data_IF_578494261324
#
_entry.id   IF_578494261324
#
_cell.length_a   1.000
_cell.length_b   1.000
_cell.length_c   1.000
_cell.angle_alpha   90.00
_cell.angle_beta   90.00
_cell.angle_gamma   90.00
#
_symmetry.space_group_name_H-M   'P 1'
#
loop_
_entity.id
_entity.type
_entity.pdbx_description
1 polymer ?
#
# COMPACT_ATOMS: atom_id res chain seq x y z
N UNK A 1 -7.73 -2.09 4.98
CA UNK A 1 -7.56 -0.30 4.47
C UNK A 1 -6.21 0.13 5.47
N UNK A 2 -6.30 0.64 6.92
CA UNK A 2 -5.25 1.18 7.75
C UNK A 2 -3.81 0.90 7.14
N UNK A 3 -3.80 -0.40 6.78
CA UNK A 3 -2.48 -1.14 6.44
C UNK A 3 -1.86 -0.95 4.90
N UNK A 4 -3.32 -0.69 4.45
CA UNK A 4 -2.83 0.03 2.69
C UNK A 4 -2.43 1.71 2.70
N UNK A 5 -3.31 1.82 3.13
CA UNK A 5 -3.28 3.59 3.04
C UNK A 5 -1.68 4.03 3.84
N UNK A 6 -1.41 3.67 4.67
CA UNK A 6 0.00 3.94 5.64
C UNK A 6 1.35 2.76 4.71
N UNK A 7 1.26 2.16 4.00
CA UNK A 7 1.92 1.45 3.49
C UNK A 7 2.77 0.35 4.29
N UNK A 8 2.11 -0.07 5.17
CA UNK A 8 2.53 -0.58 6.44
C UNK A 8 2.59 -2.23 5.94
N UNK A 9 4.01 -2.91 5.30
CA UNK A 9 4.18 -3.82 5.17
C UNK A 9 4.92 -4.06 3.18
N UNK A 10 4.87 -2.94 2.44
CA UNK A 10 5.63 -2.27 1.38
C UNK A 10 7.34 -2.25 1.46
N UNK A 11 7.64 -2.58 2.40
CA UNK A 11 9.24 -2.04 2.80
C UNK A 11 9.82 -0.17 2.34
N UNK A 12 8.54 0.47 2.23
CA UNK A 12 8.49 1.41 1.93
C UNK A 12 9.44 2.79 3.08
N UNK A 13 9.02 2.39 4.29
CA UNK A 13 8.89 3.34 5.17
C UNK A 13 10.45 2.64 6.17
N UNK A 14 11.13 1.46 5.65
CA UNK A 14 12.07 0.87 5.88
C UNK A 14 13.23 1.18 5.18
N UNK A 15 12.47 1.71 3.90
CA UNK A 15 13.93 2.18 2.79
C UNK A 15 14.29 3.51 2.99
N UNK A 16 13.06 4.48 3.68
CA UNK A 16 13.31 5.79 3.97
C UNK A 16 14.03 5.92 5.45
N UNK A 17 13.97 4.73 6.32
CA UNK A 17 14.81 4.52 7.61
C UNK A 17 16.06 4.53 7.20
N UNK A 18 17.06 4.28 5.83
CA UNK A 18 18.24 3.92 5.83
C UNK A 18 18.57 5.29 5.47
N UNK A 19 17.59 6.33 5.14
CA UNK A 19 18.03 7.65 5.21
C UNK A 19 18.21 8.48 6.21
N UNK A 20 17.50 8.38 7.18
CA UNK A 20 17.33 8.74 8.77
C UNK A 20 18.78 9.00 9.21
N UNK A 21 19.32 10.14 9.53
CA UNK A 21 20.16 10.40 10.57
C UNK A 21 19.83 9.27 12.21
N UNK A 22 20.64 8.78 12.45
CA UNK A 22 20.60 7.58 13.79
C UNK A 22 20.10 8.54 15.03
N UNK A 23 20.49 10.21 14.44
CA UNK A 23 20.38 11.00 15.93
C UNK A 23 18.61 11.42 16.41
N UNK A 24 17.68 11.25 15.26
CA UNK A 24 15.87 11.37 14.73
C UNK A 24 15.33 10.51 16.04
N UNK A 25 14.47 10.72 16.19
CA UNK A 25 13.33 9.91 17.04
C UNK A 25 12.88 9.00 16.39
N UNK A 26 13.06 8.01 16.16
CA UNK A 26 12.31 7.10 15.12
C UNK A 26 10.84 6.62 15.56
N UNK A 27 10.64 6.55 16.63
CA UNK A 27 9.60 6.28 17.40
C UNK A 27 8.76 7.35 17.32
N UNK A 28 9.12 8.48 17.55
CA UNK A 28 7.68 9.75 17.27
C UNK A 28 8.06 9.94 15.96
N UNK A 29 8.54 9.94 14.92
CA UNK A 29 8.07 10.27 13.81
C UNK A 29 7.50 8.89 12.86
N UNK A 30 7.45 7.73 13.68
CA UNK A 30 6.64 6.63 13.12
C UNK A 30 5.28 6.71 13.51
N UNK A 31 4.92 7.53 14.79
CA UNK A 31 3.82 7.64 15.35
C UNK A 31 3.37 8.90 14.49
N UNK A 32 3.75 9.99 14.55
CA UNK A 32 3.34 11.12 13.99
C UNK A 32 2.97 10.88 12.42
N UNK A 33 3.52 10.49 11.32
CA UNK A 33 3.48 9.65 10.05
C UNK A 33 2.24 9.24 10.14
N UNK A 34 2.00 8.00 10.75
CA UNK A 34 0.92 6.91 11.16
C UNK A 34 -0.42 7.75 11.40
N UNK A 35 -0.20 8.65 12.57
CA UNK A 35 -1.12 9.48 13.07
C UNK A 35 -2.01 10.68 11.93
N UNK A 36 -1.01 11.05 11.20
CA UNK A 36 -0.66 12.50 10.27
C UNK A 36 -1.90 11.84 8.77
N UNK A 37 -1.47 10.50 8.57
CA UNK A 37 -2.06 9.84 7.93
C UNK A 37 -3.15 9.55 7.76
N UNK A 38 -3.67 9.25 9.17
CA UNK A 38 -5.21 8.99 9.64
C UNK A 38 -6.15 10.22 9.65
N UNK A 39 -5.62 10.87 10.04
CA UNK A 39 -5.99 12.39 10.48
C UNK A 39 -6.51 12.92 9.19
N UNK A 40 -5.81 13.15 8.01
CA UNK A 40 -6.23 13.57 6.68
C UNK A 40 -7.09 12.60 5.74
N UNK A 41 -7.02 11.21 6.12
CA UNK A 41 -7.83 10.11 5.64
C UNK A 41 -9.11 10.39 6.23
N UNK A 42 -9.38 10.85 7.27
CA UNK A 42 -10.48 11.20 7.78
C UNK A 42 -11.42 12.62 7.44
N UNK A 43 -10.45 13.19 7.52
CA UNK A 43 -10.90 14.70 6.78
C UNK A 43 -11.63 14.40 5.69
N UNK A 44 -10.43 14.29 4.66
CA UNK A 44 -11.04 13.57 3.30
C UNK A 44 -12.50 12.61 3.15
N UNK A 45 -12.39 11.74 3.74
CA UNK A 45 -13.68 11.19 4.19
C UNK A 45 -14.86 12.00 4.84
N UNK A 46 -15.18 12.46 5.55
CA UNK A 46 -15.76 13.33 6.34
C UNK A 46 -16.43 14.75 4.45
N UNK A 47 -15.57 14.99 4.01
CA UNK A 47 -15.17 16.02 3.37
C UNK A 47 -15.74 15.54 2.09
N UNK A 48 -15.52 14.26 1.40
CA UNK A 48 -16.10 13.65 0.14
C UNK A 48 -17.46 13.34 0.18
N UNK A 49 -17.58 12.49 1.38
CA UNK A 49 -19.06 11.94 2.02
C UNK A 49 -20.11 12.90 2.31
N UNK A 50 -19.74 13.70 2.49
CA UNK A 50 -20.76 15.42 2.93
C UNK A 50 -21.19 15.56 1.89
N UNK A 51 -19.79 15.83 0.96
CA UNK A 51 -20.07 16.87 -0.06
C UNK A 51 -21.15 16.21 -1.39
N UNK A 52 -20.73 14.77 -1.24
CA UNK A 52 -21.54 13.80 -2.50
C UNK A 52 -22.89 13.73 -1.64
N UNK A 53 -23.19 12.88 -0.72
CA UNK A 53 -24.26 13.11 0.38
C UNK A 53 -25.25 14.23 -0.13
N UNK A 54 -24.42 15.85 0.04
CA UNK A 54 -25.39 16.79 -0.27
C UNK A 54 -26.16 17.24 -1.27
N UNK A 55 -25.03 16.93 -2.45
CA UNK A 55 -25.40 17.31 -3.86
C UNK A 55 -26.02 16.41 -4.41
N UNK A 56 -25.81 14.58 -4.13
CA UNK A 56 -26.96 13.87 -4.76
C UNK A 56 -28.19 13.95 -4.11
N UNK A 57 -28.04 14.24 -3.17
CA UNK A 57 -29.56 14.04 -2.47
C UNK A 57 -30.50 15.62 -2.80
N UNK A 58 -30.06 17.24 -2.39
CA UNK A 58 -30.05 18.59 -2.76
C UNK A 58 -30.16 18.36 -3.80
N UNK A 59 -29.41 18.21 -5.17
CA UNK A 59 -29.35 18.70 -6.37
C UNK A 59 -30.15 17.83 -7.63
N UNK A 60 -30.34 16.46 -7.32
CA UNK A 60 -30.07 15.50 -8.28
C UNK A 60 -30.99 14.57 -7.50
N UNK A 61 -31.91 14.55 -6.57
CA UNK A 61 -33.28 14.58 -6.12
C UNK A 61 -33.26 13.05 -6.04
N UNK A 62 -32.03 12.02 -6.03
CA UNK A 62 -31.96 11.09 -5.48
C UNK A 62 -32.24 11.07 -3.85
N UNK A 63 -33.16 9.57 -3.71
CA UNK A 63 -33.52 8.79 -2.51
C UNK A 63 -32.22 8.82 -1.73
N UNK A 64 -32.81 8.68 0.01
CA UNK A 64 -31.19 8.10 0.44
C UNK A 64 -31.00 6.83 0.28
N UNK A 65 -31.86 5.69 -0.41
CA UNK A 65 -30.96 4.40 -0.50
C UNK A 65 -30.42 4.47 -1.94
N UNK A 66 -30.38 5.09 -2.73
CA UNK A 66 -30.31 5.66 -4.12
C UNK A 66 -28.71 6.21 -4.11
N UNK A 67 -28.44 7.01 -2.95
CA UNK A 67 -27.16 7.60 -2.58
C UNK A 67 -26.01 6.65 -1.79
N UNK A 68 -26.70 6.00 -1.08
CA UNK A 68 -26.33 4.94 -0.12
C UNK A 68 -25.57 3.32 -1.33
N UNK A 69 -26.46 3.25 -2.30
CA UNK A 69 -26.13 2.23 -3.13
C UNK A 69 -24.99 2.74 -4.27
N UNK A 70 -24.63 4.04 -4.28
CA UNK A 70 -23.32 4.79 -4.98
C UNK A 70 -22.16 4.91 -4.13
N UNK A 71 -22.76 5.26 -2.87
CA UNK A 71 -21.47 5.44 -1.89
C UNK A 71 -20.92 3.94 -2.17
N UNK A 72 -21.79 2.77 -1.75
CA UNK A 72 -21.21 1.50 -1.33
C UNK A 72 -20.32 1.37 -3.05
N UNK A 73 -20.95 1.86 -3.65
CA UNK A 73 -20.71 1.16 -4.87
C UNK A 73 -18.65 1.80 -5.57
N UNK A 74 -18.10 1.12 -5.38
CA UNK A 74 -16.46 1.83 -5.28
C UNK A 74 -16.13 2.15 -7.21
N UNK A 75 -17.08 1.35 -8.23
CA UNK A 75 -17.31 1.30 -9.43
C UNK A 75 -16.03 0.81 -10.04
N UNK A 76 -15.79 0.44 -11.62
CA UNK A 76 -14.90 -0.49 -11.93
C UNK A 76 -13.85 -0.10 -11.18
N UNK A 77 -12.69 -0.45 -10.75
CA UNK A 77 -11.34 -0.67 -10.51
C UNK A 77 -11.36 0.29 -9.34
N UNK A 78 -12.26 0.75 -8.64
CA UNK A 78 -12.33 1.15 -7.09
C UNK A 78 -11.89 2.80 -7.80
N UNK A 79 -12.60 2.86 -9.02
CA UNK A 79 -12.44 4.65 -9.60
C UNK A 79 -13.77 5.41 -9.42
N UNK A 80 -14.81 4.80 -9.08
CA UNK A 80 -16.02 5.63 -9.58
C UNK A 80 -16.34 6.45 -8.93
N UNK A 81 -16.02 6.62 -7.55
CA UNK A 81 -16.67 7.75 -6.71
C UNK A 81 -15.62 9.11 -7.22
N UNK A 82 -14.28 8.50 -7.14
CA UNK A 82 -13.33 10.03 -8.06
C UNK A 82 -13.60 10.41 -9.21
N UNK A 83 -13.67 9.40 -10.33
CA UNK A 83 -13.15 9.66 -11.50
C UNK A 83 -14.57 9.95 -12.37
N UNK A 84 -15.92 9.26 -11.20
CA UNK A 84 -17.26 9.31 -12.25
C UNK A 84 -18.19 10.80 -11.15
N UNK A 85 -18.19 9.99 -10.24
CA UNK A 85 -18.79 11.16 -9.38
C UNK A 85 -18.43 12.21 -8.70
N UNK A 86 -17.23 12.54 -8.30
CA UNK A 86 -16.65 13.57 -8.07
C UNK A 86 -16.84 14.74 -9.35
N UNK A 87 -16.09 14.14 -10.72
CA UNK A 87 -16.51 15.50 -11.63
C UNK A 87 -18.33 15.56 -11.92
N UNK A 88 -19.30 15.12 -11.74
CA UNK A 88 -20.44 15.36 -12.06
C UNK A 88 -21.13 16.15 -10.68
N UNK A 89 -20.20 16.13 -9.67
CA UNK A 89 -20.24 16.99 -8.52
C UNK A 89 -20.15 18.15 -8.80
N UNK A 90 -18.98 18.41 -9.19
CA UNK A 90 -18.42 19.41 -9.79
C UNK A 90 -19.00 20.59 -10.48
N UNK A 91 -19.70 19.61 -11.44
CA UNK A 91 -20.86 20.25 -12.82
C UNK A 91 -21.95 21.17 -11.68
N UNK A 92 -22.42 20.61 -10.73
CA UNK A 92 -23.18 21.04 -10.12
C UNK A 92 -23.08 22.85 -9.43
N UNK A 93 -22.22 22.42 -8.79
CA UNK A 93 -21.47 23.29 -7.52
C UNK A 93 -21.44 24.82 -7.65
N UNK A 94 -21.52 26.08 -7.54
CA UNK A 94 -20.97 27.07 -8.17
C UNK A 94 -19.69 26.92 -7.67
N UNK A 95 -19.02 28.08 -8.24
CA UNK A 95 -17.11 27.78 -8.73
C UNK A 95 -16.58 26.06 -9.13
N UNK A 96 -17.71 25.41 -9.32
CA UNK A 96 -17.26 23.70 -9.08
C UNK A 96 -15.77 23.64 -10.23
N UNK A 97 -15.84 23.95 -11.49
CA UNK A 97 -15.11 23.85 -12.31
C UNK A 97 -13.50 24.40 -11.61
N UNK A 98 -13.22 25.49 -10.46
CA UNK A 98 -11.99 25.84 -10.08
C UNK A 98 -11.89 24.59 -8.66
N UNK A 99 -13.15 24.24 -8.31
CA UNK A 99 -12.73 23.65 -7.18
C UNK A 99 -12.15 21.85 -8.06
N UNK A 100 -12.55 21.43 -8.89
CA UNK A 100 -12.29 20.26 -9.95
C UNK A 100 -10.78 20.29 -10.32
N UNK A 101 -10.70 21.56 -10.74
CA UNK A 101 -8.93 21.94 -10.79
C UNK A 101 -8.07 21.96 -9.75
N UNK A 102 -8.09 22.62 -8.79
CA UNK A 102 -7.78 22.01 -7.24
C UNK A 102 -7.75 20.73 -7.20
N UNK A 103 -8.73 20.21 -6.97
CA UNK A 103 -8.91 18.41 -6.67
C UNK A 103 -7.90 17.59 -7.66
N UNK A 104 -8.21 17.57 -8.49
CA UNK A 104 -7.65 16.79 -9.42
C UNK A 104 -5.93 16.88 -9.75
N UNK A 105 -5.78 18.36 -9.64
CA UNK A 105 -4.23 18.60 -9.02
C UNK A 105 -3.96 18.18 -7.85
N UNK A 106 -4.71 18.24 -7.05
CA UNK A 106 -3.92 17.90 -5.31
C UNK A 106 -4.00 16.24 -5.17
N UNK A 107 -4.98 15.39 -6.21
CA UNK A 107 -4.81 14.06 -6.18
C UNK A 107 -3.71 13.87 -7.44
N UNK A 108 -3.55 14.09 -8.53
CA UNK A 108 -2.15 14.06 -8.95
C UNK A 108 -0.74 14.07 -8.11
N UNK A 109 -0.80 15.84 -7.37
CA UNK A 109 0.17 15.32 -6.36
C UNK A 109 0.50 14.41 -5.88
N UNK A 110 -0.69 13.78 -5.03
CA UNK A 110 -0.80 12.08 -3.67
C UNK A 110 -0.23 11.36 -4.38
N UNK A 111 -0.97 11.32 -5.66
CA UNK A 111 -0.41 10.13 -6.88
C UNK A 111 0.95 9.90 -7.18
N UNK A 112 1.36 11.25 -6.85
CA UNK A 112 2.94 11.49 -7.70
C UNK A 112 3.49 11.36 -6.31
N UNK A 113 3.75 11.85 -5.63
CA UNK A 113 4.39 11.63 -4.24
C UNK A 113 4.67 9.88 -3.65
N UNK A 114 3.30 9.59 -3.99
CA UNK A 114 3.35 7.96 -3.33
C UNK A 114 4.13 7.13 -4.44
N UNK A 115 4.28 7.20 -5.77
CA UNK A 115 5.31 6.78 -6.99
C UNK A 115 6.38 7.21 -6.25
N UNK A 116 6.95 8.28 -6.54
CA UNK A 116 8.55 8.73 -5.78
C UNK A 116 8.94 7.38 -4.53
N UNK A 117 8.30 7.22 -3.59
CA UNK A 117 8.45 6.57 -2.72
C UNK A 117 8.25 5.07 -3.56
N UNK A 118 7.62 4.44 -4.13
CA UNK A 118 8.03 3.02 -4.92
C UNK A 118 9.31 3.14 -5.78
N UNK A 119 9.39 4.05 -6.25
CA UNK A 119 10.83 4.42 -7.36
C UNK A 119 11.61 3.65 -6.67
N UNK A 120 11.58 4.63 -5.61
CA UNK A 120 12.74 4.88 -4.46
C UNK A 120 13.46 3.61 -3.77
N UNK A 121 12.35 2.91 -2.99
CA UNK A 121 12.18 1.16 -2.84
C UNK A 121 12.72 0.73 -3.81
N UNK A 122 12.59 0.40 -5.10
CA UNK A 122 12.84 -0.40 -6.00
C UNK A 122 14.34 0.02 -6.58
N UNK A 123 14.83 1.07 -6.56
CA UNK A 123 16.16 1.62 -6.62
C UNK A 123 16.75 1.19 -5.75
N UNK A 124 16.76 1.87 -4.10
CA UNK A 124 16.93 0.98 -3.42
C UNK A 124 17.74 -0.62 -3.27
N UNK A 125 17.27 -1.35 -3.95
CA UNK A 125 17.14 -2.77 -4.27
C UNK A 125 17.95 -3.10 -4.90
N UNK A 126 18.45 -2.22 -5.78
CA UNK A 126 19.51 -2.42 -7.32
C UNK A 126 21.06 -2.07 -6.58
N UNK A 127 20.29 -0.71 -5.79
CA UNK A 127 21.98 0.21 -5.03
C UNK A 127 22.55 -1.11 -4.21
N UNK A 128 21.86 -1.37 -3.20
CA UNK A 128 22.14 -2.25 -2.31
C UNK A 128 22.71 -3.88 -2.82
N UNK A 129 22.73 -4.10 -4.33
CA UNK A 129 23.36 -4.87 -5.05
C UNK A 129 24.62 -4.74 -5.42
N UNK A 130 24.83 -3.48 -5.49
CA UNK A 130 26.23 -2.59 -5.89
C UNK A 130 26.06 -2.13 -7.72
N UNK A 131 25.07 -1.65 -7.89
CA UNK A 131 24.23 -1.24 -8.74
C UNK A 131 24.51 0.65 -8.60
N UNK A 132 25.00 1.01 -9.53
CA UNK A 132 25.07 2.70 -9.71
C UNK A 132 23.48 3.35 -9.76
N UNK A 133 23.68 4.39 -8.60
CA UNK A 133 22.16 5.18 -8.43
C UNK A 133 21.48 5.46 -10.15
N UNK A 134 22.44 6.04 -10.91
CA UNK A 134 21.83 6.86 -11.84
C UNK A 134 21.37 5.34 -12.70
N UNK A 135 21.97 4.55 -12.97
CA UNK A 135 21.70 3.51 -13.77
C UNK A 135 20.64 2.68 -13.36
N UNK A 136 20.43 2.47 -11.97
CA UNK A 136 19.45 1.48 -10.99
C UNK A 136 18.26 2.81 -11.32
N UNK A 137 18.26 3.91 -11.02
CA UNK A 137 16.46 4.75 -11.43
C UNK A 137 16.23 4.73 -13.20
N UNK A 138 17.62 4.93 -13.69
CA UNK A 138 16.82 4.46 -15.23
C UNK A 138 16.20 2.77 -15.81
N UNK A 139 16.98 1.97 -15.23
CA UNK A 139 16.63 0.95 -15.22
C UNK A 139 14.74 1.25 -14.40
N UNK A 140 14.91 0.92 -13.20
CA UNK A 140 13.66 0.92 -12.66
C UNK A 140 12.48 2.08 -13.11
N UNK A 141 12.92 3.10 -13.89
CA UNK A 141 11.86 4.32 -14.81
C UNK A 141 11.33 2.98 -15.55
N UNK A 142 12.48 3.18 -16.72
CA UNK A 142 11.80 2.18 -18.26
C UNK A 142 11.18 0.47 -17.59
N UNK A 143 11.90 -0.16 -16.67
CA UNK A 143 10.92 -1.39 -16.16
C UNK A 143 9.36 -1.15 -16.04
N UNK A 144 9.27 0.31 -14.90
CA UNK A 144 8.13 0.13 -14.13
C UNK A 144 7.01 0.73 -15.61
N UNK A 145 7.86 1.51 -16.20
CA UNK A 145 6.89 1.91 -17.35
C UNK A 145 6.50 1.19 -18.08
N UNK A 146 7.05 0.24 -18.74
CA UNK A 146 6.58 -0.97 -19.70
C UNK A 146 5.82 -1.77 -18.98
N UNK A 147 6.38 -1.91 -17.92
CA UNK A 147 4.72 -3.19 -17.01
C UNK A 147 3.48 -2.41 -16.84
N UNK A 148 4.09 -1.16 -16.81
CA UNK A 148 2.36 -0.35 -16.80
C UNK A 148 2.02 -0.16 -17.81
N UNK A 149 2.49 0.03 -19.25
CA UNK A 149 1.59 -0.29 -19.80
C UNK A 149 0.04 -0.79 -20.25
N UNK A 150 -0.02 -2.46 -20.00
CA UNK A 150 -1.29 -3.23 -20.15
C UNK A 150 -1.95 -2.96 -18.98
N UNK A 151 -1.51 -2.43 -17.74
CA UNK A 151 -2.52 -1.87 -17.13
C UNK A 151 -2.78 -0.49 -16.97
N UNK A 152 -2.48 0.86 -18.18
CA UNK A 152 -2.69 1.76 -18.83
C UNK A 152 -4.25 1.61 -20.18
N UNK A 153 -3.99 0.15 -20.33
CA UNK A 153 -4.77 -0.20 -21.80
C UNK A 153 -5.77 -1.12 -21.24
N UNK A 154 -5.72 -2.13 -20.16
CA UNK A 154 -7.05 -2.56 -19.51
C UNK A 154 -7.57 -2.13 -17.90
N UNK A 155 -8.24 -2.05 -18.13
CA UNK A 155 -8.92 -1.87 -16.18
C UNK A 155 -9.00 -3.60 -15.68
N UNK A 156 -10.06 -4.20 -16.77
CA UNK A 156 -9.48 -5.40 -16.47
C UNK A 156 -8.23 -6.07 -15.37
N UNK A 157 -6.96 -5.53 -16.87
CA UNK A 157 -4.97 -6.01 -16.08
C UNK A 157 -4.83 -5.32 -14.83
N UNK A 158 -5.38 -4.32 -14.72
CA UNK A 158 -5.23 -2.97 -13.89
C UNK A 158 -5.78 -3.13 -12.36
N UNK A 159 -6.42 -3.84 -12.74
CA UNK A 159 -7.79 -4.40 -11.09
C UNK A 159 -7.38 -5.75 -10.34
N UNK A 160 -6.92 -6.49 -11.86
CA UNK A 160 -6.23 -7.90 -11.52
C UNK A 160 -4.78 -7.29 -10.50
N UNK A 161 -4.19 -7.32 -10.94
CA UNK A 161 -2.83 -6.06 -10.42
C UNK A 161 -2.99 -5.81 -9.09
N UNK A 162 -3.69 -4.76 -8.90
CA UNK A 162 -4.55 -4.24 -7.99
C UNK A 162 -4.59 -5.03 -7.05
N UNK A 163 -5.54 -6.02 -6.90
CA UNK A 163 -6.15 -6.93 -6.09
C UNK A 163 -4.97 -8.01 -5.95
N UNK A 164 -4.01 -8.53 -6.91
CA UNK A 164 -3.56 -9.79 -6.58
C UNK A 164 -1.60 -8.85 -5.72
N UNK A 165 -1.52 -8.07 -6.20
CA UNK A 165 -0.06 -7.24 -5.35
C UNK A 165 -0.73 -6.57 -3.99
N UNK A 166 -1.83 -5.65 -4.33
CA UNK A 166 -2.75 -5.54 -2.74
C UNK A 166 -2.44 -5.92 -1.84
N UNK A 167 -2.70 -7.48 -2.02
CA UNK A 167 -2.85 -8.54 -0.77
C UNK A 167 -1.41 -8.76 -0.60
N UNK A 168 -0.52 -8.82 -1.26
CA UNK A 168 0.67 -9.73 -1.34
C UNK A 168 1.46 -8.88 0.10
N UNK A 169 1.05 -7.59 0.01
CA UNK A 169 1.63 -6.33 1.27
C UNK A 169 1.02 -7.08 2.40
N UNK A 170 0.06 -7.60 2.66
CA UNK A 170 0.00 -8.29 3.84
C UNK A 170 1.35 -9.74 4.53
N UNK A 171 1.52 -10.29 3.23
CA UNK A 171 2.30 -11.46 3.22
C UNK A 171 3.63 -11.04 3.72
N UNK A 172 3.99 -9.62 2.65
CA UNK A 172 5.39 -8.93 3.05
C UNK A 172 5.20 -8.88 4.81
N UNK A 173 4.48 -7.70 4.53
CA UNK A 173 4.11 -7.30 6.28
C UNK A 173 5.02 -8.20 7.57
N UNK A 174 4.13 -9.72 6.90
CA UNK A 174 4.33 -11.01 8.08
C UNK A 174 5.67 -11.39 7.94
N UNK A 175 6.41 -11.08 6.90
CA UNK A 175 7.93 -11.61 6.81
C UNK A 175 8.58 -10.64 7.41
N UNK A 176 8.07 -9.37 7.24
CA UNK A 176 9.23 -8.17 7.94
C UNK A 176 9.05 -8.85 9.91
N UNK A 177 7.90 -9.19 10.00
CA UNK A 177 7.34 -9.41 11.84
C UNK A 177 8.63 -10.84 12.25
N UNK A 178 7.90 -11.88 10.91
CA UNK A 178 8.78 -12.63 11.21
C UNK A 178 10.09 -12.42 11.65
N UNK A 179 10.90 -11.15 10.38
CA UNK A 179 12.31 -11.08 10.38
C UNK A 179 12.53 -10.74 12.09
N UNK A 180 12.01 -9.43 12.27
CA UNK A 180 11.89 -9.03 13.70
C UNK A 180 12.15 -9.67 15.34
N UNK A 181 10.82 -10.75 14.70
CA UNK A 181 10.71 -12.26 16.25
C UNK A 181 12.35 -12.95 16.19
N UNK A 182 12.62 -13.07 14.86
CA UNK A 182 13.71 -14.02 14.47
C UNK A 182 15.35 -13.30 15.09
N UNK A 183 15.01 -11.88 14.52
CA UNK A 183 16.27 -11.51 15.45
C UNK A 183 16.19 -10.86 17.07
N UNK A 184 14.80 -10.69 17.61
CA UNK A 184 14.69 -11.25 19.09
C UNK A 184 14.01 -9.64 18.99
N UNK A 185 12.96 -9.35 19.34
CA UNK A 185 11.97 -8.23 19.38
C UNK A 185 12.87 -7.41 20.73
N UNK A 186 13.08 -7.64 21.37
CA UNK A 186 13.45 -7.19 22.69
C UNK A 186 14.41 -6.76 22.70
N UNK A 187 15.50 -7.28 21.63
CA UNK A 187 17.11 -6.86 21.54
C UNK A 187 16.45 -5.63 20.32
N UNK A 188 16.00 -6.30 19.39
CA UNK A 188 15.45 -4.88 18.32
C UNK A 188 15.26 -3.79 18.74
N UNK A 189 14.16 -3.82 19.62
CA UNK A 189 13.65 -2.43 20.62
C UNK A 189 14.51 -2.04 21.36
N UNK A 190 15.61 -2.75 21.71
CA UNK A 190 16.55 -2.16 23.14
C UNK A 190 17.90 -1.49 22.50
N UNK A 191 18.15 -2.09 21.58
CA UNK A 191 19.34 -2.07 20.76
C UNK A 191 19.38 -1.35 19.56
N UNK A 192 18.28 -1.08 18.36
CA UNK A 192 18.10 -0.85 17.34
C UNK A 192 17.03 0.40 17.64
N UNK A 193 15.88 0.10 17.78
CA UNK A 193 15.17 1.24 17.79
C UNK A 193 15.30 2.29 18.95
N UNK A 194 15.59 1.98 20.39
CA UNK A 194 15.32 2.87 21.57
C UNK A 194 17.21 2.92 21.93
N UNK A 195 17.74 3.44 20.66
CA UNK A 195 19.31 3.67 20.67
C UNK A 195 19.60 5.22 21.17
N UNK A 196 18.48 6.41 21.19
CA UNK A 196 18.22 7.26 21.57
C UNK A 196 17.41 7.64 22.96
N UNK A 197 17.87 8.28 24.04
CA UNK A 197 17.34 8.24 25.16
C UNK A 197 16.23 9.32 25.11
N UNK A 198 16.14 10.32 24.48
CA UNK A 198 15.03 11.41 24.17
C UNK A 198 13.55 10.71 23.07
N UNK A 199 13.83 9.92 23.02
CA UNK A 199 12.84 9.29 21.81
C UNK A 199 11.67 8.21 22.67
N UNK A 200 10.38 8.14 22.70
CA UNK A 200 9.26 7.73 23.33
C UNK A 200 9.59 6.47 23.87
N UNK A 201 9.57 5.90 24.61
CA UNK A 201 10.12 4.63 25.53
C UNK A 201 9.00 3.50 25.16
N UNK A 202 9.09 2.49 24.06
CA UNK A 202 8.34 1.71 23.88
C UNK A 202 8.59 0.41 25.42
N UNK A 203 7.39 0.05 25.19
CA UNK A 203 7.13 -0.98 26.39
C UNK A 203 7.36 -2.51 25.78
N UNK A 204 7.00 -3.09 26.71
CA UNK A 204 7.31 -4.73 26.63
C UNK A 204 5.65 -5.04 25.82
N UNK A 205 4.51 -3.92 25.49
CA UNK A 205 3.52 -4.29 24.52
C UNK A 205 4.07 -4.45 23.27
N UNK A 206 4.77 -3.15 22.95
CA UNK A 206 5.22 -3.29 21.58
C UNK A 206 5.82 -5.02 20.78
N UNK A 207 6.61 -4.95 21.75
CA UNK A 207 7.32 -7.21 21.24
C UNK A 207 5.81 -8.06 21.35
N UNK A 208 4.87 -7.91 22.35
CA UNK A 208 3.58 -8.72 22.29
C UNK A 208 2.97 -8.18 20.96
N UNK A 209 2.80 -7.43 20.63
CA UNK A 209 2.12 -6.48 19.03
C UNK A 209 3.23 -7.35 17.95
N UNK A 210 4.68 -6.96 17.57
CA UNK A 210 4.82 -7.53 16.57
C UNK A 210 4.78 -9.41 16.74
N UNK A 211 4.94 -10.00 18.05
CA UNK A 211 5.12 -11.24 17.76
C UNK A 211 3.94 -11.67 17.43
N UNK A 212 2.68 -11.32 18.12
CA UNK A 212 1.01 -11.93 18.39
C UNK A 212 0.39 -11.65 17.21
N UNK A 213 0.07 -9.89 17.31
CA UNK A 213 -0.70 -9.22 17.14
C UNK A 213 -0.62 -9.17 15.52
N UNK A 214 0.42 -9.00 15.00
CA UNK A 214 0.64 -8.63 13.27
C UNK A 214 0.66 -10.00 13.11
N UNK A 215 1.32 -11.64 13.32
CA UNK A 215 0.40 -12.69 12.51
C UNK A 215 -0.68 -13.05 12.80
N UNK A 216 -1.30 -12.81 13.98
CA UNK A 216 -2.66 -13.30 13.99
C UNK A 216 -3.48 -12.25 13.11
N UNK A 217 -3.13 -11.19 12.94
CA UNK A 217 -4.16 -10.38 12.19
C UNK A 217 -3.62 -10.54 10.61
N UNK A 218 -2.33 -10.98 10.30
CA UNK A 218 -2.48 -11.21 9.19
C UNK A 218 -3.13 -12.57 9.12
N UNK A 219 -3.24 -13.67 9.39
CA UNK A 219 -3.49 -14.92 9.39
C UNK A 219 -5.14 -14.53 9.27
N UNK A 220 -5.35 -14.11 10.13
CA UNK A 220 -7.75 -13.47 9.85
C UNK A 220 -7.76 -13.20 8.80
N UNK A 221 -6.42 -11.95 8.23
CA UNK A 221 -6.99 -11.08 7.49
C UNK A 221 -7.11 -11.81 5.75
N UNK A 222 -5.87 -12.38 5.79
CA UNK A 222 -5.77 -13.49 4.98
C UNK A 222 -6.76 -14.32 4.53
N UNK A 223 -7.43 -15.04 5.71
CA UNK A 223 -8.46 -16.28 5.59
C UNK A 223 -9.56 -15.62 5.21
N UNK A 224 -10.17 -13.95 5.78
CA UNK A 224 -11.46 -13.67 5.85
C UNK A 224 -11.31 -13.64 4.36
N UNK A 225 -10.21 -12.86 3.78
CA UNK A 225 -10.45 -12.22 2.16
C UNK A 225 -10.17 -13.33 1.06
N UNK A 226 -9.49 -14.63 1.77
CA UNK A 226 -9.85 -16.05 0.73
C UNK A 226 -11.49 -16.27 0.36
N UNK A 227 -11.68 -16.34 1.86
CA UNK A 227 -13.43 -16.69 1.97
C UNK A 227 -14.26 -15.83 1.12
N UNK A 228 -13.62 -14.10 1.52
CA UNK A 228 -14.90 -12.90 0.08
C UNK A 228 -14.02 -13.19 -1.15
N UNK A 229 -12.98 -13.37 -1.05
CA UNK A 229 -12.86 -13.74 -3.28
C UNK A 229 -13.81 -15.25 -3.20
N UNK A 230 -13.59 -16.18 -2.76
CA UNK A 230 -14.13 -16.92 -3.13
C UNK A 230 -16.00 -17.39 -3.17
N UNK A 231 -16.29 -16.61 -2.29
CA UNK A 231 -17.45 -16.68 -2.08
C UNK A 231 -18.10 -15.45 -2.44
N UNK A 232 -17.98 -14.27 -2.93
CA UNK A 232 -18.36 -12.92 -3.32
C UNK A 232 -18.05 -12.48 -4.63
N UNK A 233 -16.88 -12.93 -4.93
CA UNK A 233 -15.92 -12.11 -5.91
C UNK A 233 -15.86 -13.10 -7.12
N UNK A 234 -15.54 -14.31 -6.86
CA UNK A 234 -15.86 -15.35 -8.03
C UNK A 234 -16.58 -16.94 -7.44
N UNK A 235 -17.25 -16.95 -7.02
CA UNK A 235 -18.31 -18.05 -6.41
C UNK A 235 -18.16 -19.48 -7.46
N UNK A 236 -18.17 -19.17 -8.80
CA UNK A 236 -18.19 -20.64 -9.57
C UNK A 236 -16.82 -20.91 -10.51
N UNK A 237 -15.81 -19.34 -9.45
CA UNK A 237 -14.55 -19.64 -11.08
C UNK A 237 -13.53 -19.26 -10.12
N UNK A 238 -13.35 -19.68 -8.41
CA UNK A 238 -12.72 -18.95 -7.76
C UNK A 238 -11.25 -19.69 -8.34
N UNK A 239 -10.57 -20.89 -8.82
CA UNK A 239 -9.93 -21.84 -8.69
C UNK A 239 -9.13 -21.34 -10.24
N UNK A 240 -10.05 -20.30 -11.53
CA UNK A 240 -9.56 -20.33 -12.51
C UNK A 240 -8.05 -19.03 -12.50
N UNK A 241 -7.12 -19.52 -12.80
CA UNK A 241 -5.70 -18.83 -12.46
C UNK A 241 -5.51 -17.31 -13.74
N UNK A 242 -6.70 -17.44 -14.55
CA UNK A 242 -6.80 -16.12 -15.13
C UNK A 242 -7.60 -15.44 -15.24
N UNK A 243 -8.67 -15.68 -14.17
CA UNK A 243 -9.77 -14.61 -14.07
C UNK A 243 -9.35 -13.25 -13.02
N UNK A 244 -10.09 -12.54 -13.32
CA UNK A 244 -9.52 -11.63 -12.39
C UNK A 244 -10.11 -11.88 -11.26
N UNK A 245 -9.63 -11.62 -9.86
CA UNK A 245 -10.50 -11.27 -8.54
C UNK A 245 -10.22 -12.30 -8.20
N UNK A 246 -9.76 -14.16 -8.38
CA UNK A 246 -9.58 -15.05 -8.36
C UNK A 246 -8.72 -15.36 -7.07
N UNK A 247 -8.88 -16.93 -6.53
CA UNK A 247 -7.65 -16.50 -5.54
C UNK A 247 -6.93 -17.79 -6.42
N UNK A 248 -6.90 -18.29 -7.38
CA UNK A 248 -5.83 -18.62 -8.00
C UNK A 248 -4.65 -17.78 -8.80
N UNK A 249 -5.37 -16.80 -9.59
CA UNK A 249 -4.28 -15.47 -10.13
C UNK A 249 -3.81 -14.72 -9.05
N UNK A 250 -4.12 -15.04 -7.61
CA UNK A 250 -3.23 -14.49 -6.67
C UNK A 250 -2.21 -15.69 -6.24
N UNK A 251 -2.78 -17.03 -6.25
CA UNK A 251 -1.92 -18.32 -6.23
C UNK A 251 -0.56 -18.29 -7.22
N UNK A 252 -1.03 -18.01 -8.22
CA UNK A 252 -0.56 -18.25 -9.22
C UNK A 252 0.69 -17.39 -9.40
N UNK A 253 0.28 -15.93 -9.74
CA UNK A 253 1.46 -14.80 -9.71
C UNK A 253 2.37 -15.08 -8.68
N UNK A 254 2.02 -15.07 -7.05
CA UNK A 254 2.75 -15.04 -6.26
C UNK A 254 3.48 -16.11 -6.18
N UNK A 255 2.82 -17.51 -6.61
CA UNK A 255 4.16 -18.79 -6.64
C UNK A 255 5.37 -18.20 -7.66
N UNK A 256 4.91 -18.19 -8.89
CA UNK A 256 6.06 -17.16 -9.67
C UNK A 256 6.88 -16.48 -9.14
N UNK A 257 6.98 -15.41 -8.23
CA UNK A 257 7.20 -14.48 -7.57
C UNK A 257 8.36 -14.94 -6.57
N UNK A 258 7.62 -16.25 -5.44
CA UNK A 258 8.26 -17.01 -4.60
C UNK A 258 9.16 -17.91 -5.03
N UNK A 259 9.24 -18.20 -6.33
CA UNK A 259 10.35 -19.17 -7.24
C UNK A 259 11.56 -18.62 -7.84
N UNK A 260 11.05 -17.10 -7.81
CA UNK A 260 11.83 -16.44 -8.55
C UNK A 260 12.83 -15.85 -7.14
N UNK A 261 11.98 -15.37 -6.06
CA UNK A 261 12.78 -15.05 -5.09
C UNK A 261 13.79 -16.31 -4.46
N UNK A 262 13.25 -17.27 -4.46
CA UNK A 262 13.73 -18.46 -4.07
C UNK A 262 15.34 -18.74 -4.90
N UNK A 263 14.74 -19.00 -6.24
CA UNK A 263 16.12 -19.28 -7.62
C UNK A 263 17.14 -18.09 -6.45
N UNK A 264 16.96 -16.77 -6.49
CA UNK A 264 18.01 -15.61 -6.45
C UNK A 264 17.93 -15.16 -5.01
N UNK A 265 17.86 -16.08 -3.95
CA UNK A 265 17.92 -15.93 -2.46
C UNK A 265 19.50 -16.22 -2.32
N UNK A 266 20.02 -16.98 -2.71
CA UNK A 266 21.09 -17.38 -2.25
C UNK A 266 22.43 -16.10 -3.32
N UNK A 267 21.99 -15.96 -4.10
CA UNK A 267 22.88 -14.96 -4.57
C UNK A 267 23.05 -13.98 -4.03
N UNK A 268 21.40 -13.05 -4.30
CA UNK A 268 21.06 -11.78 -3.33
C UNK A 268 22.26 -11.94 -2.09
N UNK A 269 21.90 -13.06 -0.85
CA UNK A 269 22.29 -13.01 0.55
C UNK A 269 24.09 -13.00 0.30
N UNK A 270 24.56 -13.45 -0.79
CA UNK A 270 25.78 -13.51 -1.02
C UNK A 270 26.09 -12.00 -1.09
N UNK A 271 25.90 -11.46 -1.97
CA UNK A 271 26.02 -9.58 -2.54
C UNK A 271 26.33 -8.91 -1.47
N UNK A 272 24.72 -8.90 -0.94
CA UNK A 272 24.55 -7.62 0.55
C UNK A 272 25.24 -8.26 1.40
N UNK A 273 25.25 -9.37 2.38
CA UNK A 273 26.22 -9.67 3.35
C UNK A 273 27.57 -9.31 3.24
N UNK A 274 27.86 -9.25 1.97
CA UNK A 274 29.34 -9.06 1.54
C UNK A 274 29.58 -7.72 1.64
N UNK A 275 28.93 -6.75 1.42
CA UNK A 275 29.19 -5.75 0.97
C UNK A 275 29.37 -4.65 2.15
N UNK A 276 28.81 -5.14 3.61
CA UNK A 276 28.66 -5.29 5.14
C UNK A 276 30.01 -5.26 5.64
N UNK A 277 30.75 -6.11 4.81
CA UNK A 277 32.39 -5.96 5.58
C UNK A 277 33.06 -5.40 4.87
N UNK A 278 33.16 -4.84 4.05
CA UNK A 278 33.60 -3.54 3.37
C UNK A 278 33.95 -2.01 3.79
#
# INVERSE_FOLDING_TARGET
>A
QNAWDTGAGWGLLLTYATYMDKQQPLVKNALITGIGNNVVSLIAGVVIFGTVFSILKTDMGMSQPEVLNVLRSSGPASTGLTLIWMPQLFTKMEFGQSFAILFFFGLSIAGFSSLMSMLELQTRVLIDIGIDRKVSLLLVGIISFLLGIPSAHSLTFFANQDFVWGIALVISGTFIAYAAVSYGCSALRKEEILIHNTDIKLGAYWDMLIKYFIPAGAIILLFWWFVLSATSYTANESLDPFKPYSIMTCLFQWSIAFFLLYCFNQKLGKITLHQDKK
#
